data_IF_110995133738
#
_entry.id   IF_110995133738
#
_cell.length_a   1.000
_cell.length_b   1.000
_cell.length_c   1.000
_cell.angle_alpha   90.00
_cell.angle_beta   90.00
_cell.angle_gamma   90.00
#
_symmetry.space_group_name_H-M   'P 1'
#
loop_
_entity.id
_entity.type
_entity.pdbx_description
1 polymer ?
#
# COMPACT_ATOMS: atom_id res chain seq x y z
N UNK A 1 -8.19 2.41 22.60
CA UNK A 1 -8.44 4.22 21.75
C UNK A 1 -6.95 4.85 20.80
N UNK A 2 -5.76 5.01 21.43
CA UNK A 2 -4.65 5.28 20.80
C UNK A 2 -3.98 4.38 19.59
N UNK A 3 -4.35 3.35 19.90
CA UNK A 3 -4.08 2.48 18.77
C UNK A 3 -4.71 2.67 16.94
N UNK A 4 -5.85 2.99 17.77
CA UNK A 4 -6.90 3.39 16.87
C UNK A 4 -6.58 4.20 15.73
N UNK A 5 -6.28 5.89 16.78
CA UNK A 5 -5.77 6.62 16.24
C UNK A 5 -4.41 6.53 15.61
N UNK A 6 -3.55 5.92 16.05
CA UNK A 6 -2.37 5.52 15.18
C UNK A 6 -3.05 5.38 13.47
N UNK A 7 -3.67 4.34 13.64
CA UNK A 7 -3.82 3.41 12.43
C UNK A 7 -4.73 4.44 11.38
N UNK A 8 -5.71 5.42 12.08
CA UNK A 8 -5.92 6.72 11.33
C UNK A 8 -5.05 7.39 10.65
N UNK A 9 -4.44 8.04 11.27
CA UNK A 9 -3.22 8.68 10.75
C UNK A 9 -2.51 8.29 10.43
N UNK A 10 -1.93 6.96 10.45
CA UNK A 10 -1.21 5.77 9.12
C UNK A 10 -2.10 6.12 7.80
N UNK A 11 -3.21 5.98 8.00
CA UNK A 11 -3.71 5.77 6.72
C UNK A 11 -4.08 7.07 6.23
N UNK A 12 -4.24 7.97 6.86
CA UNK A 12 -4.27 9.72 6.51
C UNK A 12 -2.83 9.85 5.77
N UNK A 13 -1.22 9.08 6.27
CA UNK A 13 -0.28 9.73 5.36
C UNK A 13 -0.19 8.85 4.43
N UNK A 14 0.02 7.31 4.10
CA UNK A 14 -0.13 6.52 3.17
C UNK A 14 -1.56 7.07 1.84
N UNK A 15 -2.90 7.77 2.29
CA UNK A 15 -3.21 8.21 1.46
C UNK A 15 -2.63 9.50 0.36
N UNK A 16 -1.56 9.93 0.76
CA UNK A 16 -0.59 10.50 -0.22
C UNK A 16 0.25 10.46 -1.06
N UNK A 17 0.12 8.61 -1.08
CA UNK A 17 1.40 7.89 -1.72
C UNK A 17 0.67 8.30 -3.19
N UNK A 18 -0.52 7.98 -4.02
CA UNK A 18 -1.16 7.97 -5.08
C UNK A 18 -1.10 9.31 -5.56
N UNK A 19 -0.73 10.38 -5.05
CA UNK A 19 -0.77 11.58 -5.14
C UNK A 19 0.60 11.62 -5.92
N UNK A 20 1.97 11.71 -4.43
CA UNK A 20 2.90 11.83 -5.05
C UNK A 20 3.69 10.87 -6.19
N UNK A 21 3.38 9.89 -5.86
CA UNK A 21 3.68 8.46 -7.11
C UNK A 21 3.93 9.43 -8.60
N UNK A 22 2.92 9.78 -8.91
CA UNK A 22 2.38 10.60 -10.35
C UNK A 22 3.39 11.80 -10.50
N UNK A 23 3.37 12.14 -9.55
CA UNK A 23 4.20 13.87 -9.37
C UNK A 23 5.84 13.73 -9.43
N UNK A 24 6.18 12.39 -9.46
CA UNK A 24 8.06 12.32 -9.09
C UNK A 24 8.10 12.31 -10.61
N UNK A 25 9.05 13.01 -10.94
CA UNK A 25 9.74 13.30 -12.23
C UNK A 25 11.27 11.58 -12.19
N UNK A 26 10.87 10.80 -12.06
CA UNK A 26 11.75 9.58 -11.69
C UNK A 26 11.18 8.32 -11.91
N UNK A 27 11.53 7.40 -13.08
CA UNK A 27 11.89 5.64 -13.92
C UNK A 27 10.63 5.46 -12.44
N UNK A 28 9.74 4.46 -12.81
CA UNK A 28 9.37 3.67 -11.20
C UNK A 28 10.06 2.81 -11.23
N UNK A 29 11.26 2.12 -11.17
CA UNK A 29 11.89 1.03 -10.65
C UNK A 29 13.41 2.02 -10.08
N UNK A 30 13.22 3.58 -10.09
CA UNK A 30 14.46 3.93 -9.15
C UNK A 30 13.11 5.11 -8.07
N UNK A 31 11.99 5.04 -8.09
CA UNK A 31 11.22 5.39 -7.47
C UNK A 31 11.08 3.93 -6.48
N UNK A 32 11.06 3.04 -6.87
CA UNK A 32 10.86 1.60 -6.41
C UNK A 32 11.75 1.58 -5.12
N UNK A 33 13.20 1.32 -5.98
CA UNK A 33 14.36 1.73 -5.26
C UNK A 33 14.80 2.59 -3.85
N UNK A 34 14.35 4.04 -4.15
CA UNK A 34 14.42 4.50 -3.27
C UNK A 34 13.67 4.31 -2.21
N UNK A 35 12.47 3.91 -2.11
CA UNK A 35 11.69 3.45 -1.15
C UNK A 35 12.47 2.45 -0.19
N UNK A 36 12.94 1.26 -0.85
CA UNK A 36 13.64 0.53 -0.11
C UNK A 36 14.96 0.89 0.32
N UNK A 37 15.73 1.44 -0.45
CA UNK A 37 16.89 2.43 0.42
C UNK A 37 16.72 2.89 1.93
N UNK A 38 16.10 3.96 1.50
CA UNK A 38 15.36 5.34 2.90
C UNK A 38 15.10 4.00 3.60
N UNK A 39 13.94 3.22 3.35
CA UNK A 39 13.23 2.40 4.43
C UNK A 39 14.36 1.78 5.22
N UNK A 40 15.28 0.74 4.59
CA UNK A 40 16.17 0.10 5.49
C UNK A 40 17.41 0.91 6.03
N UNK A 41 17.71 2.06 5.41
CA UNK A 41 18.71 2.83 5.78
C UNK A 41 17.87 3.61 7.48
N UNK A 42 16.83 3.85 7.24
CA UNK A 42 16.63 4.82 8.51
C UNK A 42 15.97 3.13 9.70
N UNK A 43 15.45 2.43 9.15
CA UNK A 43 14.95 1.20 9.75
C UNK A 43 16.31 0.54 10.33
N UNK A 44 17.68 0.29 9.95
CA UNK A 44 18.13 -0.49 10.95
C UNK A 44 19.25 0.51 11.54
N UNK A 45 18.89 1.18 12.23
CA UNK A 45 19.38 2.24 13.42
C UNK A 45 18.60 1.47 14.65
N UNK A 46 17.03 1.38 14.27
CA UNK A 46 16.18 1.18 15.15
C UNK A 46 16.10 -0.17 15.66
N UNK A 47 16.33 -1.43 14.50
CA UNK A 47 16.16 -2.89 14.84
C UNK A 47 16.60 -3.49 15.99
N UNK A 48 16.05 -4.52 16.72
CA UNK A 48 16.60 -5.64 17.11
C UNK A 48 17.50 -6.41 16.38
N UNK A 49 18.85 -6.09 16.29
CA UNK A 49 19.57 -6.89 15.40
C UNK A 49 19.78 -8.55 15.75
N UNK A 50 19.80 -8.76 16.70
CA UNK A 50 19.64 -10.55 17.46
C UNK A 50 18.21 -11.25 16.38
N UNK A 51 17.11 -10.48 17.20
CA UNK A 51 15.81 -10.59 16.10
C UNK A 51 15.91 -10.52 14.55
N UNK A 52 16.29 -9.89 13.78
CA UNK A 52 16.47 -9.59 12.61
C UNK A 52 17.54 -10.97 12.00
N UNK A 53 18.83 -11.24 12.37
CA UNK A 53 19.66 -12.29 12.45
C UNK A 53 19.05 -13.49 12.14
N UNK A 54 18.45 -13.98 12.97
CA UNK A 54 17.34 -14.77 13.10
C UNK A 54 16.03 -15.31 12.22
N UNK A 55 15.53 -14.16 11.92
CA UNK A 55 14.81 -14.00 10.85
C UNK A 55 14.21 -13.19 9.43
N UNK A 56 15.59 -12.93 9.29
CA UNK A 56 16.02 -12.17 7.50
C UNK A 56 15.96 -13.65 7.02
N UNK A 57 16.62 -14.70 7.16
CA UNK A 57 16.65 -15.94 6.26
C UNK A 57 15.39 -16.63 6.65
N UNK A 58 14.65 -16.92 7.68
CA UNK A 58 13.45 -17.35 8.00
C UNK A 58 12.77 -17.45 7.07
N UNK A 59 11.82 -18.62 6.63
CA UNK A 59 10.54 -18.61 5.45
C UNK A 59 9.77 -17.69 6.04
N UNK A 60 9.30 -17.07 7.02
CA UNK A 60 8.49 -16.18 7.55
C UNK A 60 9.21 -14.91 6.78
N UNK A 61 10.36 -14.64 6.73
CA UNK A 61 11.40 -12.97 6.31
C UNK A 61 11.66 -13.25 5.06
N UNK A 62 11.76 -14.50 4.52
CA UNK A 62 11.94 -14.17 3.18
C UNK A 62 10.50 -13.87 2.66
N UNK A 63 9.53 -14.92 2.60
CA UNK A 63 8.10 -14.82 2.55
C UNK A 63 7.58 -13.02 2.21
N UNK A 64 7.85 -12.36 3.87
CA UNK A 64 7.66 -11.05 3.76
C UNK A 64 8.20 -9.91 2.60
N UNK A 65 9.53 -10.57 2.62
CA UNK A 65 10.30 -9.73 1.46
C UNK A 65 9.88 -9.65 0.09
N UNK A 66 9.62 -11.16 0.07
CA UNK A 66 9.58 -11.72 -1.47
C UNK A 66 7.91 -10.73 -2.02
N UNK A 67 6.91 -10.85 -0.95
CA UNK A 67 5.79 -10.17 -1.26
C UNK A 67 5.87 -8.59 -1.19
N UNK A 68 6.67 -7.96 -0.51
CA UNK A 68 6.71 -6.86 -0.09
C UNK A 68 7.06 -6.20 -1.57
N UNK A 69 8.63 -6.84 -1.98
CA UNK A 69 9.13 -6.53 -3.55
C UNK A 69 7.23 -6.14 -4.18
N UNK A 70 7.12 -7.90 -4.66
CA UNK A 70 5.60 -7.24 -5.48
C UNK A 70 4.75 -6.46 -5.07
N UNK A 71 4.26 -6.42 -3.68
CA UNK A 71 3.48 -4.92 -3.09
C UNK A 71 4.14 -3.88 -3.62
N UNK A 72 4.92 -3.34 -3.24
CA UNK A 72 5.50 -1.94 -3.88
C UNK A 72 5.80 -1.85 -5.37
N UNK A 73 6.06 -2.56 -6.11
CA UNK A 73 6.06 -2.29 -7.66
C UNK A 73 4.26 -2.72 -8.09
N UNK A 74 3.63 -3.44 -7.71
CA UNK A 74 2.56 -3.43 -8.29
C UNK A 74 1.31 -1.77 -7.73
N UNK A 75 1.69 -1.48 -6.59
CA UNK A 75 0.57 -0.70 -5.88
C UNK A 75 1.74 0.61 -6.41
N UNK A 76 3.08 1.12 -7.00
CA UNK A 76 3.40 2.63 -7.53
C UNK A 76 2.44 1.73 -9.22
N UNK A 77 3.38 1.46 -9.73
CA UNK A 77 2.67 1.30 -11.21
C UNK A 77 1.11 1.31 -11.23
N UNK A 78 0.31 1.09 -10.01
CA UNK A 78 -1.26 1.13 -10.36
C UNK A 78 -1.39 2.86 -10.00
N UNK A 79 -0.58 3.06 -8.92
CA UNK A 79 -0.65 4.68 -8.48
C UNK A 79 -0.42 5.67 -9.99
N UNK A 80 0.56 5.52 -10.98
CA UNK A 80 0.72 5.88 -11.67
C UNK A 80 -0.32 6.12 -12.83
N UNK A 81 -1.08 5.32 -12.88
CA UNK A 81 -1.92 4.66 -14.44
C UNK A 81 -3.38 5.19 -13.69
N UNK A 82 -3.73 5.16 -13.02
CA UNK A 82 -4.89 5.13 -12.18
C UNK A 82 -5.04 6.38 -11.34
N UNK A 83 -6.78 7.07 -11.24
CA UNK A 83 -6.42 8.45 -10.31
C UNK A 83 -6.97 8.22 -9.17
N UNK A 84 -6.26 9.13 -8.13
CA UNK A 84 -5.89 8.58 -6.48
C UNK A 84 -7.08 8.09 -6.04
N UNK A 85 -8.26 8.80 -6.07
CA UNK A 85 -9.38 8.36 -5.37
C UNK A 85 -9.95 7.05 -5.38
N UNK A 86 -9.40 6.45 -7.61
CA UNK A 86 -10.00 5.21 -7.89
C UNK A 86 -9.02 4.37 -7.39
N UNK A 87 -8.19 4.50 -7.36
CA UNK A 87 -6.39 3.49 -7.34
C UNK A 87 -6.63 3.05 -5.82
N UNK A 88 -6.92 3.75 -4.34
CA UNK A 88 -7.26 3.51 -3.16
C UNK A 88 -8.48 3.04 -2.83
N UNK A 89 -9.54 3.11 -3.74
CA UNK A 89 -10.63 2.65 -3.33
C UNK A 89 -10.59 1.00 -3.81
N UNK A 90 -9.96 0.71 -5.14
CA UNK A 90 -9.43 -0.69 -5.40
C UNK A 90 -8.13 -1.05 -4.40
N UNK A 91 -7.74 -0.51 -4.26
CA UNK A 91 -6.52 -0.96 -3.06
C UNK A 91 -7.14 -1.53 -1.82
N UNK A 92 -8.19 -1.04 -1.26
CA UNK A 92 -8.66 -0.94 0.03
C UNK A 92 -9.93 -2.15 -0.03
N UNK A 93 -9.74 -2.68 -1.25
CA UNK A 93 -10.50 -4.33 -1.20
C UNK A 93 -9.34 -5.26 -0.15
N UNK A 94 -8.77 -4.94 -0.12
CA UNK A 94 -7.54 -5.75 0.91
C UNK A 94 -8.14 -6.22 1.77
N UNK A 95 -8.80 -5.22 2.93
CA UNK A 95 -9.61 -5.49 4.00
C UNK A 95 -10.82 -6.72 3.87
N UNK A 96 -11.51 -7.15 3.46
CA UNK A 96 -12.17 -7.73 2.90
C UNK A 96 -11.43 -9.12 2.35
N UNK A 97 -10.20 -9.25 1.61
CA UNK A 97 -9.84 -10.18 1.09
C UNK A 97 -9.01 -11.03 2.71
N UNK A 98 -8.48 -9.80 3.55
CA UNK A 98 -8.26 -10.41 5.12
C UNK A 98 -9.37 -11.10 5.55
N UNK A 99 -10.60 -10.67 5.42
CA UNK A 99 -11.30 -11.30 6.14
C UNK A 99 -11.58 -12.83 5.84
N UNK A 100 -11.98 -12.81 3.80
CA UNK A 100 -11.62 -13.81 3.56
C UNK A 100 -10.69 -15.07 4.07
N UNK A 101 -9.80 -14.42 3.82
CA UNK A 101 -8.70 -15.75 4.34
C UNK A 101 -8.38 -16.07 5.78
N UNK A 102 -8.81 -15.07 7.03
CA UNK A 102 -9.80 -15.16 7.97
C UNK A 102 -10.13 -16.51 8.21
N UNK A 103 -10.63 -17.22 7.53
CA UNK A 103 -11.68 -18.20 7.18
C UNK A 103 -13.34 -18.35 7.48
N UNK A 104 -13.42 -16.82 7.40
CA UNK A 104 -14.83 -16.40 7.09
C UNK A 104 -15.69 -16.71 5.80
N UNK A 105 -16.57 -17.07 5.84
CA UNK A 105 -17.39 -17.50 4.60
C UNK A 105 -17.90 -16.07 3.72
N UNK A 106 -17.95 -16.77 2.48
CA UNK A 106 -18.20 -15.34 1.52
C UNK A 106 -20.05 -14.91 1.67
N UNK A 107 -20.16 -13.41 2.02
CA UNK A 107 -21.45 -13.28 2.39
C UNK A 107 -22.01 -12.42 1.39
N UNK A 108 -23.28 -12.73 0.42
CA UNK A 108 -24.28 -11.96 -0.56
C UNK A 108 -23.86 -10.68 -0.57
N UNK A 109 -23.82 -9.61 0.55
CA UNK A 109 -23.45 -8.43 0.23
C UNK A 109 -22.13 -8.54 -0.57
N UNK A 110 -21.27 -9.27 -0.41
CA UNK A 110 -20.49 -9.22 -1.42
C UNK A 110 -20.20 -8.82 -2.51
N UNK A 111 -21.76 -8.98 -3.36
CA UNK A 111 -21.88 -8.62 -4.82
C UNK A 111 -22.18 -7.48 -4.63
N UNK A 112 -22.59 -6.79 -3.88
CA UNK A 112 -22.56 -5.08 -3.62
C UNK A 112 -21.52 -4.50 -3.75
N UNK A 113 -20.44 -5.58 -3.46
CA UNK A 113 -18.83 -4.65 -3.69
C UNK A 113 -18.19 -4.85 -5.47
N UNK A 114 -18.68 -5.95 -6.02
CA UNK A 114 -18.35 -6.18 -7.31
C UNK A 114 -19.27 -5.18 -7.64
N UNK A 115 -20.47 -4.71 -7.68
CA UNK A 115 -21.03 -3.98 -8.55
C UNK A 115 -20.37 -2.18 -7.90
N UNK A 116 -20.04 -2.08 -7.09
CA UNK A 116 -19.02 -1.18 -6.72
C UNK A 116 -17.69 -1.20 -7.52
N UNK A 117 -16.85 -2.20 -7.57
CA UNK A 117 -15.93 -2.21 -8.31
C UNK A 117 -16.18 -2.07 -10.24
N UNK A 118 -17.30 -2.47 -10.27
CA UNK A 118 -17.87 -2.22 -11.43
C UNK A 118 -18.22 -0.62 -12.23
N UNK A 119 -18.72 -0.48 -11.00
CA UNK A 119 -18.87 1.71 -11.37
C UNK A 119 -17.49 1.93 -11.42
N UNK A 120 -17.22 1.77 -10.26
CA UNK A 120 -15.46 2.39 -10.62
C UNK A 120 -14.66 2.32 -11.63
N UNK A 121 -14.45 1.49 -12.90
CA UNK A 121 -13.78 0.42 -13.46
C UNK A 121 -14.39 1.14 -14.82
N UNK A 122 -15.91 1.02 -15.15
CA UNK A 122 -16.99 1.24 -16.15
C UNK A 122 -16.74 3.14 -16.80
N UNK A 123 -16.55 3.35 -17.44
CA UNK A 123 -17.40 4.23 -18.20
C UNK A 123 -16.12 5.50 -18.39
N UNK A 124 -15.00 5.53 -18.48
CA UNK A 124 -14.30 6.91 -18.96
C UNK A 124 -14.12 6.10 -20.76
N UNK A 125 -14.66 6.69 -21.30
CA UNK A 125 -14.74 6.18 -22.83
C UNK A 125 -13.33 7.23 -23.23
N UNK A 126 -12.15 6.51 -23.24
CA UNK A 126 -11.50 7.13 -23.52
C UNK A 126 -10.65 5.99 -25.13
N UNK A 127 -9.78 6.62 -25.47
CA UNK A 127 -9.15 5.60 -26.76
C UNK A 127 -8.70 4.33 -26.33
N UNK A 128 -8.66 3.51 -27.25
CA UNK A 128 -8.20 1.74 -26.76
C UNK A 128 -6.80 1.76 -26.00
N UNK A 129 -6.07 2.63 -26.44
CA UNK A 129 -4.52 2.75 -25.46
C UNK A 129 -5.04 3.37 -24.05
N UNK A 130 -5.66 4.45 -23.90
CA UNK A 130 -6.02 4.88 -22.63
C UNK A 130 -7.17 3.79 -21.43
N UNK A 131 -8.24 3.11 -22.39
CA UNK A 131 -8.51 1.70 -22.05
C UNK A 131 -7.39 0.02 -21.50
N UNK A 132 -6.75 0.43 -22.11
CA UNK A 132 -5.49 -0.66 -22.06
C UNK A 132 -4.40 -0.29 -20.51
N UNK A 133 -4.28 0.97 -20.53
CA UNK A 133 -3.45 1.59 -19.41
C UNK A 133 -4.65 1.71 -18.08
N UNK A 134 -5.55 1.43 -18.12
CA UNK A 134 -6.71 1.87 -17.26
C UNK A 134 -7.07 0.39 -16.74
N UNK A 135 -6.62 -0.69 -17.62
CA UNK A 135 -6.77 -2.25 -17.32
C UNK A 135 -5.67 -2.39 -16.82
N UNK A 136 -4.14 -2.45 -17.19
CA UNK A 136 -3.11 -2.70 -15.89
C UNK A 136 -3.09 -1.69 -15.09
N UNK A 137 -3.47 -0.85 -14.74
CA UNK A 137 -4.08 -0.13 -13.68
C UNK A 137 -4.64 -0.94 -12.68
N UNK A 138 -5.56 -1.35 -13.18
CA UNK A 138 -6.61 -2.07 -12.00
C UNK A 138 -5.87 -3.24 -11.49
N UNK A 139 -5.61 -3.98 -12.80
CA UNK A 139 -5.11 -5.26 -12.91
C UNK A 139 -3.64 -4.84 -11.26
N UNK A 140 -2.91 -3.98 -11.56
CA UNK A 140 -1.46 -3.84 -10.67
C UNK A 140 -2.46 -3.26 -9.22
N UNK A 141 -3.30 -2.46 -8.87
CA UNK A 141 -3.79 -2.16 -8.24
C UNK A 141 -4.80 -3.22 -7.03
N UNK A 142 -5.08 -4.28 -7.33
CA UNK A 142 -5.56 -5.11 -7.03
C UNK A 142 -4.93 -6.61 -6.57
N UNK A 143 -4.03 -6.56 -7.61
CA UNK A 143 -2.30 -7.28 -7.29
C UNK A 143 -1.78 -6.82 -5.75
N UNK A 144 -1.55 -5.28 -5.43
CA UNK A 144 -1.10 -4.87 -4.39
C UNK A 144 -2.14 -4.45 -3.46
N UNK A 145 -3.31 -4.96 -3.26
CA UNK A 145 -4.21 -5.03 -2.25
C UNK A 145 -3.97 -6.77 -2.13
N UNK A 146 -3.71 -7.59 -3.08
CA UNK A 146 -3.67 -8.92 -2.39
C UNK A 146 -2.37 -9.14 -1.59
N UNK A 147 -1.24 -8.59 -2.15
CA UNK A 147 -0.30 -8.95 -1.75
C UNK A 147 -0.17 -7.98 -0.10
N UNK A 148 -0.74 -6.92 0.09
CA UNK A 148 -1.04 -6.04 1.70
C UNK A 148 -1.76 -7.00 2.56
N UNK A 149 -2.63 -8.09 2.02
CA UNK A 149 -3.43 -9.10 2.23
C UNK A 149 -2.31 -10.07 2.99
N UNK A 150 -1.92 -10.05 2.34
CA UNK A 150 -0.69 -11.43 2.61
C UNK A 150 0.42 -10.98 3.56
N UNK A 151 0.93 -9.43 3.32
CA UNK A 151 1.73 -9.11 4.21
C UNK A 151 1.04 -8.93 5.61
N UNK A 152 -0.30 -8.40 5.80
CA UNK A 152 -0.67 -8.70 7.35
C UNK A 152 -0.48 -10.04 8.09
N UNK A 153 -0.82 -11.24 7.06
CA UNK A 153 -0.66 -12.42 7.86
C UNK A 153 0.47 -12.91 8.05
N UNK A 154 1.56 -12.20 7.39
CA UNK A 154 3.09 -13.14 7.74
C UNK A 154 3.70 -12.02 8.61
N UNK A 155 3.38 -10.50 9.22
CA UNK A 155 3.91 -9.46 10.18
C UNK A 155 3.28 -9.95 11.56
N UNK A 156 1.92 -10.42 11.48
CA UNK A 156 1.67 -11.67 12.50
C UNK A 156 1.79 -12.48 12.72
N UNK A 157 2.70 -13.41 12.15
CA UNK A 157 2.98 -14.45 12.29
C UNK A 157 4.95 -14.42 12.85
N UNK A 158 5.26 -13.35 12.80
CA UNK A 158 6.35 -12.79 13.11
C UNK A 158 6.46 -12.07 14.62
N UNK A 159 5.61 -12.62 15.56
CA UNK A 159 5.79 -12.01 16.81
C UNK A 159 6.70 -11.27 17.21
N UNK A 160 6.72 -10.11 17.05
CA UNK A 160 7.49 -9.16 17.29
C UNK A 160 6.45 -7.33 17.37
N UNK A 161 6.77 -6.63 18.45
CA UNK A 161 6.06 -5.66 18.95
C UNK A 161 6.97 -4.92 17.91
N UNK A 162 8.07 -4.87 17.77
CA UNK A 162 8.99 -3.96 17.71
C UNK A 162 8.47 -3.60 15.75
N UNK A 163 7.79 -2.54 15.09
CA UNK A 163 7.86 -2.36 14.19
C UNK A 163 8.65 -1.71 13.20
N UNK A 164 10.07 -1.66 13.71
CA UNK A 164 10.99 -1.34 12.71
C UNK A 164 11.51 -2.89 12.41
N UNK A 165 11.29 -3.77 12.98
CA UNK A 165 12.45 -5.12 12.95
C UNK A 165 11.16 -5.79 11.29
N UNK A 166 9.90 -5.02 11.20
CA UNK A 166 8.64 -5.80 10.48
C UNK A 166 9.65 -4.81 9.00
N UNK A 167 9.35 -3.43 9.20
CA UNK A 167 10.31 -2.73 8.14
C UNK A 167 11.26 -3.35 7.43
N UNK A 168 12.29 -3.44 8.57
CA UNK A 168 13.72 -4.16 7.65
C UNK A 168 13.67 -5.45 6.77
N UNK A 169 13.02 -6.08 7.79
CA UNK A 169 12.98 -7.41 6.99
C UNK A 169 11.75 -7.24 5.75
N UNK A 170 10.86 -6.65 6.14
CA UNK A 170 9.93 -6.42 4.43
C UNK A 170 11.21 -5.90 3.68
N UNK A 171 12.12 -4.65 3.74
CA UNK A 171 13.01 -4.45 2.58
C UNK A 171 14.08 -4.23 2.37
N UNK A 172 14.75 -5.30 3.13
CA UNK A 172 16.05 -5.84 2.80
C UNK A 172 16.86 -6.34 2.10
N UNK A 173 15.73 -6.99 1.67
CA UNK A 173 16.37 -7.89 0.02
C UNK A 173 15.79 -6.96 -0.77
N UNK A 174 14.94 -6.34 -1.35
CA UNK A 174 14.43 -5.30 -2.12
C UNK A 174 15.64 -4.75 -2.36
N UNK A 175 16.46 -3.79 -1.39
CA UNK A 175 17.03 -2.97 -1.75
C UNK A 175 18.45 -3.77 -2.22
N UNK A 176 19.20 -4.84 -1.85
CA UNK A 176 19.86 -5.81 -2.19
C UNK A 176 20.17 -6.26 -3.41
N UNK A 177 18.36 -6.67 -3.53
CA UNK A 177 18.51 -7.02 -5.11
C UNK A 177 18.21 -6.33 -6.53
N UNK A 178 17.41 -5.26 -5.85
CA UNK A 178 17.34 -3.99 -6.87
C UNK A 178 18.51 -3.40 -7.10
N UNK A 179 19.49 -3.32 -6.16
CA UNK A 179 20.59 -2.41 -6.29
C UNK A 179 21.49 -3.48 -7.33
N UNK A 180 22.07 -4.45 -6.86
CA UNK A 180 22.58 -5.63 -7.83
C UNK A 180 21.65 -5.32 -9.54
N UNK A 181 20.72 -5.41 -9.87
CA UNK A 181 20.34 -4.90 -11.58
C UNK A 181 20.13 -3.52 -11.78
N UNK A 182 20.12 -3.03 -11.18
CA UNK A 182 20.18 -1.56 -11.71
C UNK A 182 20.79 -1.00 -11.13
N UNK A 183 22.62 -1.62 -10.85
CA UNK A 183 24.01 -1.13 -10.60
C UNK A 183 24.19 -0.05 -11.54
N UNK A 184 24.31 -0.30 -12.65
CA UNK A 184 24.83 1.21 -13.96
C UNK A 184 23.84 2.02 -13.67
N UNK A 185 22.38 1.64 -13.71
CA UNK A 185 21.42 2.78 -13.85
C UNK A 185 21.16 4.12 -12.62
N UNK A 186 21.99 3.41 -11.59
CA UNK A 186 22.21 3.95 -10.33
C UNK A 186 23.15 5.12 -10.52
N UNK A 187 24.51 4.46 -10.83
CA UNK A 187 25.90 4.75 -11.08
C UNK A 187 25.31 6.50 -12.04
N UNK A 188 24.63 6.13 -12.99
CA UNK A 188 24.56 7.50 -13.97
C UNK A 188 23.47 8.10 -13.46
N UNK A 189 22.66 7.69 -11.99
CA UNK A 189 21.87 9.01 -11.42
C UNK A 189 22.44 9.21 -10.70
N UNK A 190 22.83 8.71 -9.58
CA UNK A 190 23.45 9.57 -8.89
C UNK A 190 24.77 10.49 -9.68
N UNK A 191 25.27 9.68 -10.61
CA UNK A 191 26.45 10.82 -11.14
C UNK A 191 25.58 12.39 -11.84
N UNK A 192 24.83 12.33 -12.24
CA UNK A 192 24.08 13.45 -12.94
C UNK A 192 23.36 14.55 -12.09
N UNK A 193 22.22 13.25 -11.40
CA UNK A 193 20.90 14.47 -10.52
C UNK A 193 20.45 13.63 -9.14
N UNK A 194 21.93 13.92 -8.45
CA UNK A 194 21.75 12.98 -7.32
C UNK A 194 20.39 13.72 -6.23
N UNK A 195 20.40 15.03 -6.29
CA UNK A 195 19.13 15.81 -5.35
C UNK A 195 17.95 15.13 -5.42
N UNK A 196 17.61 14.48 -6.73
CA UNK A 196 16.52 14.37 -6.97
C UNK A 196 15.97 13.23 -6.78
N UNK A 197 16.77 12.20 -6.28
CA UNK A 197 16.85 11.26 -5.51
C UNK A 197 17.15 11.08 -4.41
N UNK A 198 17.50 11.69 -3.66
CA UNK A 198 17.69 12.05 -2.14
C UNK A 198 16.26 13.22 -1.73
N UNK A 199 15.40 14.02 -2.50
CA UNK A 199 14.33 14.60 -2.51
C UNK A 199 13.27 13.39 -2.49
N UNK A 200 13.14 12.74 -2.40
CA UNK A 200 11.69 11.65 -3.18
C UNK A 200 12.49 10.65 -1.98
N UNK A 201 13.84 10.48 -1.79
CA UNK A 201 14.01 9.27 -0.62
C UNK A 201 13.80 9.97 0.69
N UNK A 202 13.78 11.12 1.14
CA UNK A 202 14.00 11.93 2.03
C UNK A 202 12.12 12.58 2.41
N UNK A 203 12.14 13.19 1.47
CA UNK A 203 10.50 14.02 1.68
C UNK A 203 9.41 12.67 1.31
N UNK A 204 9.41 12.34 0.55
CA UNK A 204 8.34 10.99 0.35
C UNK A 204 8.35 9.94 1.30
N UNK A 205 9.62 8.90 0.84
CA UNK A 205 9.63 7.84 1.23
C UNK A 205 10.16 8.07 2.85
N UNK A 206 10.77 8.72 3.53
CA UNK A 206 11.08 8.53 5.20
C UNK A 206 9.79 9.50 5.73
N UNK A 207 9.54 10.90 5.30
CA UNK A 207 9.19 11.68 6.06
C UNK A 207 7.11 11.18 5.76
N UNK A 208 6.80 10.59 4.94
CA UNK A 208 5.19 10.07 4.42
C UNK A 208 5.22 8.95 4.93
N UNK A 209 6.07 7.91 4.11
CA UNK A 209 6.15 6.85 3.70
C UNK A 209 6.34 5.77 4.85
N UNK A 210 7.81 6.18 5.56
CA UNK A 210 8.18 5.06 6.45
C UNK A 210 7.49 5.15 7.87
N UNK A 211 7.27 6.40 8.06
CA UNK A 211 6.40 6.85 9.34
C UNK A 211 4.76 6.08 8.87
N UNK A 212 4.29 6.37 8.08
CA UNK A 212 2.85 5.96 7.59
C UNK A 212 2.78 4.30 7.63
N UNK A 213 3.76 3.44 6.87
CA UNK A 213 3.98 1.82 7.52
C UNK A 213 4.55 1.66 9.17
N UNK A 214 5.40 2.09 9.35
CA UNK A 214 5.70 1.98 10.95
C UNK A 214 4.24 2.00 11.71
N UNK A 215 3.80 3.00 11.67
CA UNK A 215 2.41 2.77 12.27
C UNK A 215 1.02 2.26 11.72
N UNK A 216 1.73 2.06 10.58
CA UNK A 216 0.37 0.57 10.03
C UNK A 216 1.04 -0.58 10.54
N UNK A 217 2.52 -1.30 10.72
CA UNK A 217 2.93 -2.14 11.47
C UNK A 217 2.27 -2.25 12.47
N UNK A 218 2.83 -1.26 13.58
CA UNK A 218 2.25 -1.21 14.74
C UNK A 218 1.02 -1.29 15.06
N UNK A 219 0.02 -1.18 14.38
CA UNK A 219 -1.55 -1.11 14.08
C UNK A 219 -1.87 -2.83 14.15
N UNK A 220 -1.09 -3.07 12.96
CA UNK A 220 -1.48 -4.94 12.66
C UNK A 220 -0.96 -5.24 13.73
N UNK A 221 0.08 -5.34 14.29
CA UNK A 221 0.50 -6.02 16.02
C UNK A 221 -0.83 -5.54 16.92
N UNK A 222 -1.60 -4.86 17.09
CA UNK A 222 -2.24 -4.56 18.26
C UNK A 222 -3.59 -4.25 18.04
N UNK A 223 -4.34 -4.01 16.65
CA UNK A 223 -5.45 -3.89 16.58
C UNK A 223 -6.26 -5.49 15.96
N UNK A 224 -7.42 -5.49 16.42
CA UNK A 224 -7.94 -7.20 15.84
C UNK A 224 -8.42 -6.74 14.98
N UNK A 225 -8.27 -7.81 13.66
CA UNK A 225 -8.28 -7.59 12.35
C UNK A 225 -9.98 -7.17 12.10
N UNK A 226 -10.90 -6.87 12.88
CA UNK A 226 -11.97 -6.31 12.52
C UNK A 226 -11.92 -4.41 12.52
N UNK A 227 -11.49 -4.19 13.76
CA UNK A 227 -11.33 -3.09 13.63
C UNK A 227 -10.07 -2.29 12.75
N UNK A 228 -9.29 -3.15 12.33
CA UNK A 228 -8.08 -2.85 11.70
C UNK A 228 -8.61 -2.44 10.06
N UNK A 229 -9.45 -3.13 9.91
CA UNK A 229 -10.28 -3.41 8.52
C UNK A 229 -11.16 -2.15 8.49
N UNK A 230 -11.98 -2.15 9.56
CA UNK A 230 -12.80 -0.72 9.68
C UNK A 230 -11.77 0.82 9.50
N UNK A 231 -10.96 0.94 10.18
CA UNK A 231 -10.75 1.77 9.63
C UNK A 231 -9.18 2.53 8.78
N UNK A 232 -8.83 1.22 7.69
CA UNK A 232 -8.55 1.38 6.54
C UNK A 232 -9.28 2.04 5.91
N UNK A 233 -10.34 1.93 5.92
CA UNK A 233 -11.23 3.19 5.02
C UNK A 233 -11.06 4.31 5.24
N UNK A 234 -10.64 4.94 6.14
CA UNK A 234 -10.29 6.73 6.36
C UNK A 234 -9.04 6.82 5.30
N UNK A 235 -8.45 6.03 4.72
CA UNK A 235 -7.43 6.29 3.63
C UNK A 235 -8.08 6.57 2.62
N UNK A 236 -8.93 5.65 1.94
CA UNK A 236 -10.09 5.74 0.69
C UNK A 236 -10.24 7.56 0.79
N UNK A 237 -11.21 7.47 1.79
CA UNK A 237 -12.13 9.17 1.80
C UNK A 237 -10.48 10.17 1.93
N UNK A 238 -9.59 9.93 2.16
CA UNK A 238 -8.29 10.91 2.47
C UNK A 238 -7.75 10.84 0.91
N UNK A 239 -7.16 9.84 0.22
CA UNK A 239 -7.34 9.46 -0.76
C UNK A 239 -7.85 10.80 -1.91
N UNK A 240 -9.42 10.28 -1.73
CA UNK A 240 -10.10 11.83 -2.59
C UNK A 240 -10.00 12.77 -2.49
N UNK A 241 -9.97 13.52 -1.29
CA UNK A 241 -9.48 14.35 -0.59
C UNK A 241 -8.28 14.83 -0.94
N UNK A 242 -7.31 14.40 -0.78
CA UNK A 242 -5.97 15.03 -1.50
C UNK A 242 -5.73 14.57 -2.84
N UNK A 243 -6.34 13.89 -3.40
CA UNK A 243 -6.43 13.65 -5.45
C UNK A 243 -6.97 15.12 -5.74
N UNK A 244 -8.32 15.15 -5.30
CA UNK A 244 -8.95 17.02 -5.72
C UNK A 244 -8.06 18.30 -5.49
N UNK A 245 -7.20 17.73 -4.18
CA UNK A 245 -6.64 18.98 -3.99
C UNK A 245 -5.08 18.92 -4.59
N UNK A 246 -4.80 18.06 -5.23
CA UNK A 246 -3.43 18.01 -5.39
C UNK A 246 -2.95 17.51 -6.91
N UNK A 247 -4.09 16.89 -6.96
CA UNK A 247 -4.04 16.01 -8.81
C UNK A 247 -5.23 16.54 -9.63
N UNK A 248 -5.93 17.09 -8.96
CA UNK A 248 -7.16 17.84 -9.85
C UNK A 248 -8.11 16.64 -10.21
N UNK A 249 -8.62 15.65 -9.37
CA UNK A 249 -9.60 14.86 -9.51
C UNK A 249 -10.71 15.29 -9.42
N UNK A 250 -11.01 14.44 -10.52
CA UNK A 250 -12.67 14.87 -10.35
C UNK A 250 -13.50 14.18 -9.42
N UNK A 251 -13.92 14.16 -8.89
CA UNK A 251 -15.57 13.37 -7.73
C UNK A 251 -16.60 13.38 -8.56
N UNK A 252 -17.13 12.26 -8.88
CA UNK A 252 -18.59 12.38 -9.94
C UNK A 252 -18.76 11.42 -8.98
N UNK A 253 -20.94 11.37 -8.99
CA UNK A 253 -21.47 10.81 -8.62
C UNK A 253 -21.64 9.62 -8.43
N UNK A 254 -20.61 9.01 -10.08
CA UNK A 254 -20.63 7.26 -10.08
C UNK A 254 -19.79 6.83 -9.19
N UNK A 255 -18.50 7.76 -9.08
CA UNK A 255 -17.12 7.10 -8.26
C UNK A 255 -17.30 7.61 -6.85
N UNK A 256 -18.78 8.36 -6.12
CA UNK A 256 -19.53 8.48 -4.90
C UNK A 256 -19.90 6.82 -4.62
N UNK A 257 -20.85 6.51 -5.79
CA UNK A 257 -21.31 5.26 -5.43
C UNK A 257 -20.96 3.89 -5.21
N UNK A 258 -20.06 3.64 -6.49
CA UNK A 258 -18.66 2.90 -6.42
C UNK A 258 -18.34 2.70 -5.20
N UNK A 259 -17.93 4.06 -4.41
CA UNK A 259 -16.73 3.90 -3.38
C UNK A 259 -17.70 3.36 -2.06
N UNK A 260 -18.88 4.09 -2.26
CA UNK A 260 -19.84 3.29 -1.01
C UNK A 260 -20.56 1.83 -1.48
N UNK A 261 -20.20 1.57 -2.53
CA UNK A 261 -21.04 0.25 -2.60
C UNK A 261 -19.47 -0.41 -2.49
N UNK A 262 -18.51 0.03 -2.30
CA UNK A 262 -17.26 -1.01 -1.73
C UNK A 262 -17.39 -1.14 -0.31
N UNK A 263 -17.40 0.46 0.29
CA UNK A 263 -16.68 0.61 1.67
C UNK A 263 -17.82 0.08 2.77
N UNK A 264 -19.52 0.32 2.45
CA UNK A 264 -20.66 -0.18 3.31
C UNK A 264 -20.63 -1.52 3.22
N UNK A 265 -20.63 -2.53 2.42
CA UNK A 265 -20.58 -3.86 2.67
C UNK A 265 -19.59 -4.88 3.55
N UNK A 266 -18.24 -4.05 2.90
CA UNK A 266 -17.09 -3.98 3.85
C UNK A 266 -16.96 -3.50 5.62
N UNK A 267 -17.57 -2.80 5.70
CA UNK A 267 -18.02 -2.15 7.03
C UNK A 267 -19.03 -3.27 7.65
N UNK A 268 -20.08 -3.32 7.20
CA UNK A 268 -21.01 -4.68 7.46
C UNK A 268 -20.70 -5.38 8.21
N UNK A 269 -19.59 -6.05 7.21
CA UNK A 269 -19.11 -7.28 7.61
C UNK A 269 -18.40 -7.62 8.51
N UNK A 270 -17.59 -6.36 8.56
CA UNK A 270 -16.63 -6.32 9.55
C UNK A 270 -17.42 -6.26 11.14
N UNK A 271 -18.27 -5.35 11.28
CA UNK A 271 -19.12 -5.41 12.75
C UNK A 271 -20.02 -6.24 12.99
N UNK A 272 -20.67 -7.10 11.96
CA UNK A 272 -22.30 -7.58 12.31
C UNK A 272 -21.62 -9.39 12.13
N UNK A 273 -20.16 -9.43 12.17
CA UNK A 273 -20.03 -10.50 12.22
C UNK A 273 -19.38 -11.65 13.33
N UNK A 274 -18.90 -10.38 14.11
CA UNK A 274 -18.55 -10.98 15.57
C UNK A 274 -19.34 -11.86 16.19
N UNK A 275 -20.85 -12.49 16.15
CA UNK A 275 -21.45 -13.33 16.63
C UNK A 275 -21.22 -14.76 16.04
#
# INVERSE_FOLDING_TARGET
MYEALIKIISESLLALYPVFVKNIDLALDLQVWSRFFSYVIVSGFFIDYNYVYNHLFSKNGLLLSAITIAHVYTSYRGFQLLESGLSYTLFYLYPIMILMMSGRNVHPVMLVTLLGVYLLTTGNGGSSFEMMGQLEGIVMILLAGLTEAFIYFVVRRLKTDNSWNHLFLSYFAGVVIMTLFMYDKLKDVLSVSPTNILNVSIGINVVIGLFGYLLRFFAISRLDTTLYSILSYVGVVMAYVYGMLFNGDILTFKKIMGTLCVIVPNLYLSKFRNI
#
